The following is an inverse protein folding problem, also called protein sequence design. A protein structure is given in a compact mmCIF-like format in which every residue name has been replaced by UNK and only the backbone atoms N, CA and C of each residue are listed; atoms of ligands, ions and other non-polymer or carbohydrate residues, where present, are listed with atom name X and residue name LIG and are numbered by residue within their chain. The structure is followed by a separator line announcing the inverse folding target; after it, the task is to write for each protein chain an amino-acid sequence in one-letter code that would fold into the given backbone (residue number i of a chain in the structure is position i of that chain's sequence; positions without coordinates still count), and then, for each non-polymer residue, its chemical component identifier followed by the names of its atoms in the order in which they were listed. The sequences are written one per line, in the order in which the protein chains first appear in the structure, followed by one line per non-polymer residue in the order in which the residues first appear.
data_IF_414820500043
#
_entry.id   IF_414820500043
#
_cell.length_a   1.000
_cell.length_b   1.000
_cell.length_c   1.000
_cell.angle_alpha   90.00
_cell.angle_beta   90.00
_cell.angle_gamma   90.00
#
_symmetry.space_group_name_H-M   'P 1'
#
loop_
_entity.id
_entity.type
_entity.pdbx_description
1 polymer ?
#
# COMPACT_ATOMS: atom_id res chain seq x y z
N UNK A 1 -13.08 9.36 3.15
CA UNK A 1 -11.96 9.30 2.18
C UNK A 1 -11.79 8.65 0.80
N UNK A 2 -10.99 9.40 -0.11
CA UNK A 2 -11.67 8.82 -1.25
C UNK A 2 -10.36 7.63 -1.76
N UNK A 3 -10.19 6.59 -2.08
CA UNK A 3 -9.36 5.46 -2.77
C UNK A 3 -9.21 5.44 -4.28
N UNK A 4 -8.37 5.92 -5.15
CA UNK A 4 -8.51 5.74 -6.32
C UNK A 4 -8.04 4.32 -6.88
N UNK A 5 -8.27 3.19 -7.77
CA UNK A 5 -7.43 2.06 -7.66
C UNK A 5 -7.87 2.17 -9.67
N UNK A 6 -6.69 1.37 -10.43
CA UNK A 6 -7.16 0.73 -11.81
C UNK A 6 -6.78 -0.61 -11.71
N UNK A 7 -7.30 -1.25 -12.51
CA UNK A 7 -7.04 -2.93 -12.82
C UNK A 7 -7.96 -3.32 -14.12
N UNK A 8 -8.60 -4.59 -13.91
CA UNK A 8 -9.51 -5.48 -14.38
C UNK A 8 -10.66 -6.20 -13.37
N UNK A 9 -11.97 -6.15 -13.84
CA UNK A 9 -13.14 -7.00 -13.10
C UNK A 9 -13.53 -7.61 -14.12
N UNK A 10 -13.81 -8.77 -13.61
CA UNK A 10 -14.73 -10.30 -14.69
C UNK A 10 -16.44 -9.42 -15.04
N UNK A 11 -16.42 -9.72 -16.01
CA UNK A 11 -17.72 -8.69 -16.72
C UNK A 11 -19.54 -8.67 -15.66
N UNK A 12 -19.59 -9.74 -14.86
CA UNK A 12 -20.75 -9.93 -13.86
C UNK A 12 -20.25 -8.44 -12.83
N UNK A 13 -18.80 -8.11 -12.48
CA UNK A 13 -18.79 -7.17 -11.18
C UNK A 13 -19.57 -5.92 -11.85
N UNK A 14 -18.52 -5.70 -13.72
CA UNK A 14 -18.73 -4.24 -13.75
C UNK A 14 -20.81 -4.15 -14.41
N UNK A 15 -21.31 -5.29 -14.57
CA UNK A 15 -22.44 -4.89 -14.32
C UNK A 15 -23.29 -4.21 -13.39
N UNK A 16 -22.65 -4.44 -12.11
CA UNK A 16 -23.05 -4.17 -10.71
C UNK A 16 -22.66 -2.81 -10.26
N UNK A 17 -21.58 -2.40 -11.22
CA UNK A 17 -20.66 -0.39 -11.39
C UNK A 17 -21.14 0.06 -12.58
N UNK A 18 -21.99 -0.36 -13.12
CA UNK A 18 -22.75 0.58 -14.24
C UNK A 18 -23.22 1.95 -13.44
N UNK A 19 -23.34 2.91 -14.13
CA UNK A 19 -23.45 4.45 -13.88
C UNK A 19 -24.85 4.34 -13.44
N UNK A 20 -24.95 5.45 -12.09
CA UNK A 20 -26.53 4.91 -11.69
C UNK A 20 -26.69 3.62 -10.51
N UNK A 21 -25.84 2.61 -10.56
CA UNK A 21 -25.63 1.71 -9.12
C UNK A 21 -26.06 2.16 -7.77
N UNK A 22 -25.97 1.37 -6.94
CA UNK A 22 -25.79 1.74 -5.57
C UNK A 22 -23.89 1.15 -5.52
N UNK A 23 -23.34 1.39 -6.23
CA UNK A 23 -21.89 0.84 -6.12
C UNK A 23 -21.76 -0.59 -5.83
N UNK A 24 -20.83 -1.21 -5.60
CA UNK A 24 -19.99 -2.51 -5.35
C UNK A 24 -19.51 -1.89 -3.59
N UNK A 25 -20.26 -2.49 -2.87
CA UNK A 25 -19.40 -2.82 -0.99
C UNK A 25 -17.82 -3.39 -1.27
N UNK A 26 -16.89 -2.88 -0.98
CA UNK A 26 -15.49 -3.50 -1.19
C UNK A 26 -14.73 -3.39 0.52
N UNK A 27 -14.25 -4.40 0.73
CA UNK A 27 -12.91 -4.45 1.59
C UNK A 27 -11.74 -3.97 0.54
N UNK A 28 -10.47 -3.05 1.14
CA UNK A 28 -9.59 -3.20 0.63
C UNK A 28 -8.22 -3.21 1.67
N UNK A 29 -7.81 -4.67 1.66
CA UNK A 29 -6.61 -5.03 2.79
C UNK A 29 -5.13 -4.51 2.24
N UNK A 30 -4.67 -3.96 2.92
CA UNK A 30 -3.00 -3.84 2.65
C UNK A 30 -2.61 -4.27 3.90
N UNK A 31 -1.14 -5.06 3.39
CA UNK A 31 -0.50 -5.43 4.79
C UNK A 31 1.45 -5.35 4.36
N UNK A 32 2.13 -5.06 5.31
CA UNK A 32 3.59 -4.89 5.71
C UNK A 32 4.01 -5.45 6.36
N UNK A 33 4.91 -6.38 6.64
CA UNK A 33 6.27 -7.13 7.29
C UNK A 33 7.46 -6.47 7.67
N UNK A 34 7.55 -5.90 8.60
CA UNK A 34 8.90 -4.83 8.50
C UNK A 34 10.03 -6.17 9.15
N UNK A 35 10.00 -7.06 10.43
CA UNK A 35 10.90 -7.75 10.97
C UNK A 35 10.13 -9.19 10.88
N UNK A 36 11.25 -10.19 11.37
CA UNK A 36 10.94 -11.55 11.61
C UNK A 36 11.37 -11.56 12.80
N UNK A 37 10.98 -12.11 14.19
CA UNK A 37 11.00 -12.13 15.44
C UNK A 37 11.37 -13.72 15.35
N UNK A 38 12.30 -14.40 16.26
CA UNK A 38 13.31 -15.06 16.78
C UNK A 38 12.99 -15.19 18.23
N UNK A 39 12.12 -15.70 18.53
CA UNK A 39 12.27 -15.97 19.81
C UNK A 39 12.78 -17.29 20.73
N UNK A 40 12.64 -17.64 22.21
CA UNK A 40 13.04 -18.73 22.37
C UNK A 40 12.21 -20.16 22.52
N UNK A 41 11.19 -19.72 22.66
CA UNK A 41 10.38 -20.27 22.30
C UNK A 41 9.31 -20.39 21.14
N UNK A 42 8.54 -21.89 20.56
CA UNK A 42 7.62 -21.64 19.33
C UNK A 42 6.89 -20.69 19.65
N UNK A 43 6.38 -20.10 20.49
CA UNK A 43 5.47 -19.66 20.71
C UNK A 43 5.35 -18.20 20.76
N UNK A 44 6.62 -17.45 21.17
CA UNK A 44 7.06 -16.23 20.33
C UNK A 44 7.03 -16.12 19.36
N UNK A 45 7.63 -16.84 18.01
CA UNK A 45 7.93 -16.69 17.12
C UNK A 45 7.07 -15.93 16.37
N UNK A 46 7.35 -14.76 14.91
CA UNK A 46 6.13 -14.01 14.66
C UNK A 46 7.22 -12.88 13.63
N UNK A 47 5.94 -11.68 13.52
CA UNK A 47 6.95 -10.61 12.71
C UNK A 47 5.96 -9.04 13.12
N UNK A 48 7.04 -8.30 12.84
CA UNK A 48 6.70 -6.82 13.06
C UNK A 48 5.69 -6.65 11.65
N UNK A 49 4.59 -5.92 11.94
CA UNK A 49 4.02 -5.58 10.74
C UNK A 49 3.31 -4.65 11.12
N UNK A 50 2.65 -3.85 9.69
CA UNK A 50 1.62 -2.90 9.58
C UNK A 50 0.60 -3.28 8.67
N UNK A 51 -0.53 -2.58 9.02
CA UNK A 51 -1.93 -3.59 8.02
C UNK A 51 -3.13 -2.50 7.94
N UNK A 52 -3.63 -2.49 6.88
CA UNK A 52 -4.99 -1.46 7.02
C UNK A 52 -5.86 -2.42 6.20
N UNK A 53 -6.94 -2.35 7.15
CA UNK A 53 -8.16 -2.83 6.41
C UNK A 53 -9.55 -1.48 6.32
N UNK A 54 -9.79 -1.29 4.99
CA UNK A 54 -10.55 -0.25 4.58
C UNK A 54 -12.04 -0.85 3.75
N UNK A 55 -13.29 -0.51 4.58
CA UNK A 55 -13.90 -1.01 4.03
C UNK A 55 -15.07 0.37 3.30
N UNK A 56 -15.28 0.50 2.19
CA UNK A 56 -16.10 1.36 1.54
C UNK A 56 -17.07 0.30 0.27
N UNK A 57 -17.61 1.58 -0.92
CA UNK A 57 -18.05 1.36 -1.45
C UNK A 57 -17.43 1.56 -3.22
N UNK A 58 -17.11 0.92 -3.95
CA UNK A 58 -16.31 1.20 -4.94
C UNK A 58 -17.58 1.49 -6.25
N UNK A 59 -17.28 3.09 -6.85
CA UNK A 59 -17.88 3.35 -8.40
C UNK A 59 -17.05 3.14 -9.34
N UNK A 60 -17.60 2.61 -10.61
CA UNK A 60 -16.68 2.86 -11.59
C UNK A 60 -16.52 4.65 -12.31
N UNK A 61 -15.30 5.00 -12.39
CA UNK A 61 -15.06 6.03 -13.08
C UNK A 61 -15.19 6.06 -14.75
N UNK A 62 -15.82 7.11 -15.30
CA UNK A 62 -16.10 7.32 -16.52
C UNK A 62 -15.31 8.60 -17.38
N UNK A 63 -14.83 8.73 -18.67
CA UNK A 63 -14.60 9.58 -19.46
C UNK A 63 -15.43 9.58 -20.48
N UNK A 64 -16.19 10.76 -20.74
CA UNK A 64 -16.34 11.07 -22.33
C UNK A 64 -16.82 12.59 -22.66
N UNK A 65 -16.08 12.56 -23.80
CA UNK A 65 -16.16 13.88 -24.37
C UNK A 65 -16.56 14.01 -25.59
N UNK A 66 -17.37 14.09 -26.21
CA UNK A 66 -18.26 14.15 -27.35
C UNK A 66 -17.33 15.41 -28.41
N UNK A 67 -17.10 14.65 -29.43
CA UNK A 67 -16.20 14.84 -30.59
C UNK A 67 -14.54 15.04 -30.68
N UNK A 68 -14.21 14.24 -29.26
CA UNK A 68 -12.89 13.18 -29.12
C UNK A 68 -12.57 11.95 -30.25
N UNK A 69 -11.64 12.14 -30.75
CA UNK A 69 -11.36 10.75 -31.29
C UNK A 69 -10.52 10.20 -30.84
N UNK A 70 -10.27 8.90 -31.60
CA UNK A 70 -9.28 7.79 -30.51
C UNK A 70 -7.97 8.29 -30.22
N UNK A 71 -7.11 8.92 -30.98
CA UNK A 71 -5.70 9.53 -31.11
C UNK A 71 -5.88 10.87 -30.57
N UNK A 72 -6.92 11.74 -29.57
CA UNK A 72 -6.37 12.80 -29.79
C UNK A 72 -6.23 12.92 -28.13
N UNK A 73 -4.95 13.55 -27.84
CA UNK A 73 -4.03 13.78 -27.06
C UNK A 73 -4.98 14.09 -25.76
N UNK A 74 -4.98 13.73 -24.47
CA UNK A 74 -5.50 14.00 -22.90
C UNK A 74 -5.32 15.37 -22.90
N UNK A 75 -5.65 16.43 -22.44
CA UNK A 75 -5.08 18.02 -21.92
C UNK A 75 -5.29 18.17 -20.39
N UNK A 76 -5.00 18.73 -19.97
CA UNK A 76 -4.52 19.24 -18.39
C UNK A 76 -5.91 19.79 -17.67
N UNK A 77 -6.28 20.57 -18.98
CA UNK A 77 -8.01 20.64 -18.37
C UNK A 77 -9.17 19.18 -18.73
N UNK A 78 -8.82 18.19 -19.19
CA UNK A 78 -9.37 17.15 -19.46
C UNK A 78 -9.37 16.32 -18.13
N UNK A 79 -8.07 16.54 -17.59
CA UNK A 79 -7.32 16.41 -15.83
C UNK A 79 -8.03 16.84 -15.26
N UNK A 80 -8.13 18.11 -15.00
CA UNK A 80 -8.88 19.07 -13.95
C UNK A 80 -10.45 18.33 -14.04
N UNK A 81 -10.97 18.49 -15.02
CA UNK A 81 -12.45 18.30 -15.29
C UNK A 81 -12.81 16.71 -14.97
N UNK A 82 -12.09 16.03 -14.73
CA UNK A 82 -12.77 14.42 -15.16
C UNK A 82 -11.89 13.83 -13.86
N UNK A 83 -12.49 13.28 -13.16
CA UNK A 83 -12.21 12.40 -11.99
C UNK A 83 -11.41 11.32 -11.83
N UNK A 84 -12.03 10.32 -13.29
CA UNK A 84 -11.10 9.36 -14.04
C UNK A 84 -9.36 9.86 -13.95
N UNK A 85 -9.53 10.70 -14.77
CA UNK A 85 -8.18 11.35 -15.07
C UNK A 85 -7.07 11.78 -13.81
N UNK A 86 -8.10 12.37 -13.26
CA UNK A 86 -7.22 12.58 -12.06
C UNK A 86 -6.84 11.95 -11.42
N UNK A 87 -7.99 10.44 -10.54
CA UNK A 87 -7.33 9.51 -10.28
C UNK A 87 -6.07 8.17 -11.21
N UNK A 88 -6.54 9.04 -12.40
CA UNK A 88 -4.76 7.95 -13.19
C UNK A 88 -3.86 9.06 -12.92
N UNK A 89 -3.81 10.58 -13.53
CA UNK A 89 -2.78 10.88 -13.00
C UNK A 89 -2.31 10.60 -11.39
N UNK A 90 -2.60 10.47 -10.48
CA UNK A 90 -2.51 10.18 -8.74
C UNK A 90 -1.91 9.03 -9.02
N UNK A 91 -2.74 7.81 -9.67
CA UNK A 91 -1.93 6.48 -9.45
C UNK A 91 -0.37 6.60 -9.99
N UNK A 92 -0.45 7.30 -10.96
CA UNK A 92 1.03 7.03 -11.36
C UNK A 92 1.73 7.82 -11.30
N UNK A 93 1.36 8.75 -11.01
CA UNK A 93 3.16 10.00 -9.38
C UNK A 93 2.87 9.37 -8.31
N UNK A 94 1.93 8.29 -7.73
CA UNK A 94 1.80 7.65 -6.30
C UNK A 94 3.11 6.60 -6.54
N UNK A 95 3.09 5.54 -7.64
CA UNK A 95 4.08 4.72 -7.99
C UNK A 95 5.55 5.74 -7.73
N UNK A 96 5.47 6.48 -8.97
CA UNK A 96 6.69 7.31 -9.60
C UNK A 96 6.45 9.09 -9.54
N UNK A 97 7.16 9.30 -8.89
CA UNK A 97 6.60 10.92 -8.70
C UNK A 97 7.06 11.97 -10.03
N UNK A 98 5.97 12.90 -10.43
CA UNK A 98 5.61 12.92 -11.50
C UNK A 98 5.80 12.40 -13.03
N UNK A 99 5.60 11.12 -12.58
CA UNK A 99 5.95 9.88 -13.81
C UNK A 99 5.00 10.32 -15.32
N UNK A 100 3.40 10.47 -14.57
CA UNK A 100 2.74 11.01 -16.07
C UNK A 100 3.18 12.38 -16.65
N UNK A 101 4.12 13.27 -16.24
CA UNK A 101 4.48 14.47 -17.08
C UNK A 101 5.93 14.31 -17.70
N UNK A 102 6.69 13.13 -16.86
CA UNK A 102 7.95 12.55 -17.88
C UNK A 102 7.49 11.51 -18.65
N UNK A 103 6.35 11.06 -18.92
CA UNK A 103 5.74 9.99 -20.24
C UNK A 103 5.45 10.71 -21.37
N UNK A 104 4.71 10.21 -22.81
CA UNK A 104 4.02 11.23 -23.71
C UNK A 104 2.25 11.03 -22.86
N UNK A 105 2.09 12.02 -23.67
CA UNK A 105 0.52 12.46 -23.17
C UNK A 105 -0.09 11.40 -23.54
N UNK A 106 -1.01 11.02 -22.79
CA UNK A 106 -2.01 9.91 -23.13
C UNK A 106 -3.30 9.97 -24.14
N UNK A 107 -3.38 9.19 -24.46
CA UNK A 107 -4.82 9.37 -25.68
C UNK A 107 -6.19 8.65 -25.57
N UNK A 108 -6.53 9.37 -25.78
CA UNK A 108 -8.42 9.12 -26.06
C UNK A 108 -8.47 7.58 -25.35
N UNK A 109 -7.98 6.69 -26.42
CA UNK A 109 -8.17 5.44 -26.50
C UNK A 109 -7.61 4.64 -25.75
N UNK A 110 -6.29 4.80 -25.14
CA UNK A 110 -5.85 4.41 -23.49
C UNK A 110 -6.38 4.93 -22.58
N UNK A 111 -7.17 5.32 -22.44
CA UNK A 111 -7.75 5.82 -21.45
C UNK A 111 -9.29 5.21 -21.33
N UNK A 112 -9.94 4.62 -22.26
CA UNK A 112 -11.39 3.77 -22.73
C UNK A 112 -10.93 2.41 -22.63
N UNK A 113 -9.25 1.85 -22.60
CA UNK A 113 -9.14 0.54 -21.74
C UNK A 113 -8.87 0.18 -20.57
N UNK A 114 -8.93 1.43 -19.66
CA UNK A 114 -8.41 1.38 -18.56
C UNK A 114 -9.56 1.40 -17.90
N UNK A 115 -9.70 0.25 -16.92
CA UNK A 115 -11.05 0.54 -15.88
C UNK A 115 -10.30 0.78 -14.59
N UNK A 116 -10.95 2.41 -14.02
CA UNK A 116 -10.62 2.97 -13.08
C UNK A 116 -12.35 3.03 -11.89
N UNK A 117 -11.79 3.18 -10.83
CA UNK A 117 -12.61 2.82 -9.40
C UNK A 117 -12.13 3.95 -8.56
N UNK A 118 -12.97 4.62 -8.17
CA UNK A 118 -13.51 5.17 -6.77
C UNK A 118 -13.94 4.12 -6.28
N UNK A 119 -13.22 4.54 -4.86
CA UNK A 119 -13.73 4.15 -3.29
C UNK A 119 -13.91 4.83 -2.76
N UNK A 120 -15.45 5.18 -2.22
CA UNK A 120 -15.75 5.70 -0.88
C UNK A 120 -15.18 5.21 0.37
N UNK A 121 -14.44 5.45 1.27
CA UNK A 121 -14.06 5.40 2.23
C UNK A 121 -14.71 5.39 3.02
N UNK A 122 -15.49 4.34 4.10
CA UNK A 122 -16.40 4.93 5.48
C UNK A 122 -15.13 4.65 6.54
N UNK A 123 -14.75 5.78 7.10
CA UNK A 123 -13.55 5.37 8.12
C UNK A 123 -14.46 4.91 9.61
N UNK A 124 -14.96 4.81 9.61
CA UNK A 124 -16.03 3.74 11.09
C UNK A 124 -16.17 3.20 11.02
N UNK A 125 -15.82 1.87 9.77
CA UNK A 125 -15.91 0.71 9.85
C UNK A 125 -14.45 0.58 8.95
N UNK A 126 -13.10 1.22 9.13
CA UNK A 126 -12.19 0.79 8.40
C UNK A 126 -11.12 0.88 9.79
N UNK A 127 -9.86 -0.19 9.76
CA UNK A 127 -9.09 -0.17 10.81
C UNK A 127 -7.80 -0.13 9.84
N UNK A 128 -7.13 0.26 11.29
CA UNK A 128 -5.69 0.45 11.11
C UNK A 128 -5.16 -0.76 11.96
N UNK A 129 -3.91 -1.60 11.66
CA UNK A 129 -3.30 -2.22 12.44
C UNK A 129 -1.96 -2.43 12.40
N UNK A 130 -1.27 -2.21 13.84
CA UNK A 130 0.49 -2.16 13.81
C UNK A 130 0.81 -3.48 15.18
N UNK A 131 1.20 -4.04 15.00
CA UNK A 131 2.63 -4.59 15.96
C UNK A 131 3.82 -3.99 15.46
N UNK A 132 4.41 -3.54 16.41
CA UNK A 132 5.68 -3.06 16.68
C UNK A 132 6.41 -2.97 18.09
N UNK A 133 7.56 -2.56 18.01
CA UNK A 133 7.87 -2.32 19.41
C UNK A 133 7.46 -3.91 20.54
N UNK A 134 8.35 -4.74 20.32
CA UNK A 134 7.95 -6.49 20.67
C UNK A 134 9.45 -7.12 20.70
N UNK A 135 10.57 -6.54 20.17
CA UNK A 135 12.06 -6.70 20.81
C UNK A 135 11.68 -6.75 21.96
N UNK A 136 13.07 -8.12 22.74
CA UNK A 136 13.17 -8.45 24.10
C UNK A 136 12.12 -8.74 24.90
N UNK A 137 10.86 -8.89 24.22
CA UNK A 137 9.67 -9.40 24.82
C UNK A 137 9.94 -10.51 25.34
N UNK A 138 9.65 -10.59 26.56
CA UNK A 138 10.15 -12.00 27.45
C UNK A 138 9.08 -12.47 28.68
N UNK A 139 8.26 -13.34 28.69
CA UNK A 139 7.15 -13.30 29.79
C UNK A 139 8.03 -14.19 31.01
N UNK A 140 7.51 -13.82 32.15
CA UNK A 140 7.81 -14.64 33.26
C UNK A 140 8.47 -15.89 33.48
N UNK A 141 7.00 -16.36 32.40
CA UNK A 141 7.15 -18.12 32.30
C UNK A 141 7.32 -18.34 31.25
N UNK A 142 8.45 -18.03 30.58
CA UNK A 142 9.25 -18.68 29.45
C UNK A 142 10.75 -19.05 30.11
N UNK A 143 11.10 -20.11 29.57
CA UNK A 143 12.44 -20.32 30.50
C UNK A 143 13.16 -21.25 29.48
N UNK A 144 14.45 -20.88 28.75
CA UNK A 144 15.45 -21.80 27.57
C UNK A 144 16.70 -21.19 27.92
N UNK A 145 17.63 -22.11 27.70
CA UNK A 145 18.74 -22.42 27.52
C UNK A 145 19.42 -21.43 26.71
N UNK A 146 19.11 -19.80 27.79
CA UNK A 146 20.05 -19.13 26.59
C UNK A 146 21.41 -18.61 26.27
N UNK A 147 22.35 -20.30 26.57
CA UNK A 147 23.51 -20.08 25.86
C UNK A 147 23.40 -20.70 24.51
N UNK A 148 22.52 -21.60 24.24
CA UNK A 148 21.91 -22.83 23.22
C UNK A 148 20.96 -22.55 22.32
N UNK A 149 20.30 -21.17 22.20
CA UNK A 149 19.29 -20.59 21.38
C UNK A 149 19.55 -19.29 21.12
N UNK A 150 19.72 -18.67 19.96
CA UNK A 150 19.72 -17.06 19.64
C UNK A 150 18.14 -16.82 19.47
N UNK A 151 18.22 -15.60 20.04
CA UNK A 151 16.94 -14.92 20.36
C UNK A 151 16.93 -13.70 19.52
N UNK A 152 16.27 -12.47 18.69
CA UNK A 152 16.56 -11.87 18.14
C UNK A 152 15.18 -11.32 17.16
N UNK A 153 15.55 -10.14 16.52
CA UNK A 153 15.19 -9.62 15.13
C UNK A 153 15.58 -9.51 14.05
N UNK A 154 14.87 -9.77 13.15
CA UNK A 154 15.78 -9.66 11.76
C UNK A 154 14.78 -8.76 10.76
N UNK A 155 15.57 -7.38 10.48
CA UNK A 155 14.89 -6.44 9.88
C UNK A 155 14.37 -6.91 8.48
N UNK A 156 13.16 -6.64 7.90
CA UNK A 156 13.13 -6.52 6.44
C UNK A 156 12.30 -5.44 5.97
N UNK A 157 13.27 -4.86 4.67
CA UNK A 157 12.98 -3.90 3.84
C UNK A 157 12.65 -3.93 2.44
N UNK A 158 12.11 -3.43 1.57
CA UNK A 158 12.62 -3.49 0.21
C UNK A 158 13.22 -2.53 -0.57
N UNK A 159 14.36 -3.17 -1.31
CA UNK A 159 15.32 -2.96 -2.04
C UNK A 159 14.96 -2.57 -3.48
N UNK A 160 15.67 -1.44 -4.13
CA UNK A 160 15.24 -1.53 -6.03
C UNK A 160 16.37 -2.19 -6.46
N UNK A 161 16.43 -2.87 -6.90
CA UNK A 161 17.36 -3.22 -7.89
C UNK A 161 17.70 -2.11 -9.36
N UNK A 162 19.34 -2.86 -10.01
CA UNK A 162 19.33 -2.08 -11.46
C UNK A 162 18.27 -2.15 -12.35
N UNK A 163 18.16 -0.99 -12.98
CA UNK A 163 16.85 -1.20 -14.20
C UNK A 163 17.56 -2.37 -15.30
N UNK A 164 16.79 -2.85 -16.04
CA UNK A 164 17.24 -3.56 -17.37
C UNK A 164 16.11 -2.54 -18.58
N UNK A 165 17.17 -2.35 -19.29
CA UNK A 165 16.67 -1.46 -20.78
C UNK A 165 15.73 -2.01 -21.67
N UNK A 166 14.57 -1.51 -21.74
CA UNK A 166 13.68 -1.76 -22.61
C UNK A 166 13.98 -1.67 -24.11
N UNK A 167 12.90 -1.11 -25.73
CA UNK A 167 13.36 -0.67 -26.69
C UNK A 167 13.31 0.89 -26.67
N UNK A 168 14.73 1.23 -26.10
CA UNK A 168 15.14 2.91 -25.74
C UNK A 168 16.93 2.86 -25.99
N UNK A 169 17.30 3.90 -26.20
CA UNK A 169 18.69 4.06 -26.94
C UNK A 169 18.95 5.27 -25.21
N UNK A 170 17.74 5.55 -24.64
CA UNK A 170 18.07 6.84 -23.58
C UNK A 170 18.38 6.37 -22.34
N UNK A 171 19.82 6.66 -21.85
CA UNK A 171 20.05 6.67 -20.46
C UNK A 171 19.10 6.55 -19.34
N UNK A 172 19.24 5.30 -18.06
CA UNK A 172 18.41 5.69 -17.17
C UNK A 172 18.15 7.25 -16.32
N UNK A 173 16.91 7.89 -16.06
CA UNK A 173 16.97 8.83 -15.82
C UNK A 173 17.53 9.23 -14.53
N UNK A 174 18.40 10.21 -13.77
CA UNK A 174 19.20 10.50 -13.09
C UNK A 174 18.10 11.08 -11.92
N UNK A 175 16.72 11.24 -12.05
CA UNK A 175 15.82 11.63 -11.13
C UNK A 175 14.85 10.04 -10.69
N UNK A 176 14.85 9.02 -11.42
CA UNK A 176 14.33 7.54 -11.15
C UNK A 176 15.80 6.91 -10.20
N UNK A 177 16.65 7.14 -10.81
CA UNK A 177 18.12 6.49 -9.74
C UNK A 177 17.72 6.67 -8.24
N UNK A 178 18.03 8.65 -7.92
CA UNK A 178 17.70 8.98 -6.86
C UNK A 178 16.70 8.62 -6.01
N UNK A 179 15.14 8.53 -6.51
CA UNK A 179 14.04 7.95 -6.13
C UNK A 179 14.23 7.09 -5.42
N UNK A 180 14.73 6.30 -6.26
CA UNK A 180 15.07 4.46 -5.65
C UNK A 180 15.57 4.22 -4.60
N UNK A 181 17.12 4.77 -5.05
CA UNK A 181 17.59 5.08 -3.76
C UNK A 181 17.75 5.23 -2.72
N UNK A 182 16.65 6.55 -3.09
CA UNK A 182 16.79 7.31 -1.56
C UNK A 182 14.97 6.87 -0.64
N UNK A 183 14.48 6.03 -1.66
CA UNK A 183 13.25 4.94 -1.30
C UNK A 183 14.05 3.64 -0.40
N UNK A 184 15.20 3.04 -1.26
CA UNK A 184 16.12 2.16 -0.15
C UNK A 184 16.26 2.41 0.76
N UNK A 185 16.58 3.64 1.07
CA UNK A 185 17.12 4.04 2.38
C UNK A 185 16.20 4.63 3.36
N UNK A 186 15.04 5.13 2.90
CA UNK A 186 14.17 5.42 3.72
C UNK A 186 13.02 3.56 4.15
N UNK A 187 13.41 2.74 3.33
CA UNK A 187 12.98 1.42 3.63
C UNK A 187 13.65 0.88 4.70
N UNK A 188 14.85 0.74 4.76
CA UNK A 188 15.98 0.28 5.22
C UNK A 188 15.79 0.89 6.38
N UNK A 189 16.10 2.20 6.85
CA UNK A 189 15.90 2.83 8.21
C UNK A 189 14.79 2.72 9.34
N UNK A 190 13.71 2.58 8.43
CA UNK A 190 12.21 1.99 8.98
C UNK A 190 12.37 1.12 9.55
N UNK A 191 12.72 -0.10 9.02
CA UNK A 191 12.71 -1.29 8.99
C UNK A 191 13.59 -1.66 10.20
N UNK A 192 14.88 -1.52 10.50
CA UNK A 192 16.12 -1.15 11.78
C UNK A 192 15.51 -0.30 13.03
N UNK A 193 15.05 0.75 12.35
CA UNK A 193 14.17 1.29 13.87
C UNK A 193 13.04 0.42 14.45
N UNK A 194 11.95 -0.29 13.53
CA UNK A 194 10.84 -0.89 14.40
C UNK A 194 11.47 -2.18 14.45
N UNK A 195 12.35 -3.15 14.11
CA UNK A 195 12.73 -4.66 14.48
C UNK A 195 13.75 -4.51 15.64
N UNK A 196 14.29 -3.13 16.03
CA UNK A 196 15.02 -2.63 17.08
C UNK A 196 14.21 -2.10 18.54
N UNK A 197 12.96 -2.33 18.18
CA UNK A 197 11.75 -1.63 18.74
C UNK A 197 11.59 -2.27 20.21
N UNK A 198 11.67 -1.63 21.46
CA UNK A 198 11.40 -2.08 22.43
C UNK A 198 10.03 -2.18 22.53
N UNK A 199 9.66 -3.78 23.72
CA UNK A 199 8.44 -4.19 23.82
C UNK A 199 8.07 -2.65 24.98
N UNK A 200 6.70 -2.23 24.59
CA UNK A 200 6.46 -1.05 25.95
C UNK A 200 4.73 -1.50 25.91
N UNK A 201 4.43 -2.00 27.11
CA UNK A 201 3.51 -2.37 26.96
C UNK A 201 2.36 -0.79 27.40
N UNK A 202 1.34 -1.75 26.15
CA UNK A 202 -0.17 -0.54 26.46
C UNK A 202 -0.75 -0.87 27.37
N UNK A 203 -1.09 -0.14 28.11
CA UNK A 203 -2.28 -0.34 29.08
C UNK A 203 -3.38 -0.98 29.00
N UNK A 204 -3.80 -2.18 29.43
CA UNK A 204 -4.88 -2.58 28.42
C UNK A 204 -5.86 -1.88 29.50
N UNK A 205 -6.76 -1.28 28.28
CA UNK A 205 -8.42 -1.28 28.71
C UNK A 205 -8.86 -1.89 29.54
N UNK A 206 -8.58 -3.25 30.22
CA UNK A 206 -9.71 -3.81 31.11
C UNK A 206 -8.35 -4.58 31.97
N UNK A 207 -7.97 -4.25 32.76
CA UNK A 207 -7.59 -5.04 34.02
C UNK A 207 -8.54 -5.92 34.48
N UNK A 208 -8.54 -7.18 33.94
CA UNK A 208 -9.47 -8.25 35.18
C UNK A 208 -8.75 -7.78 36.19
N UNK A 209 -9.45 -8.05 37.18
CA UNK A 209 -9.45 -7.84 38.85
C UNK A 209 -8.71 -9.11 39.04
N UNK A 210 -7.54 -9.53 39.59
CA UNK A 210 -6.41 -10.21 40.35
C UNK A 210 -7.32 -11.31 41.52
N UNK A 211 -7.88 -12.06 41.07
CA UNK A 211 -8.81 -12.76 42.19
C UNK A 211 -7.37 -13.05 43.23
N UNK A 212 -7.75 -12.25 44.37
CA UNK A 212 -7.02 -12.15 45.48
C UNK A 212 -6.91 -14.30 45.72
N UNK A 213 -6.23 -14.91 45.81
CA UNK A 213 -6.24 -16.58 46.57
C UNK A 213 -5.80 -16.03 48.16
#
# INVERSE_FOLDING_TARGET
MVLHAKGWLPCHLLQRLQPGSAGLPVTVGTCKIESIICAVSTYGHGFTWRSTVLNGTAHMLVFDKPGMQDLDHITDEDVCGNEKLYGLRKIVNGIVPGQWEYTRRVIKREVDQVLMLRVDIDPEKSHVHVRHGIANFAPDYESADRKKIWEGSIPIWEAYGDPFYGNTEAEFPPRLKRFFEDQTRKNKAYAIVQAGAEFKPVPLPYSHPKKRS
#
